data_IF_037167812259
#
_entry.id   IF_037167812259
#
_cell.length_a   1.000
_cell.length_b   1.000
_cell.length_c   1.000
_cell.angle_alpha   90.00
_cell.angle_beta   90.00
_cell.angle_gamma   90.00
#
_symmetry.space_group_name_H-M   'P 1'
#
loop_
_entity.id
_entity.type
_entity.pdbx_description
1 polymer ?
#
# COMPACT_ATOMS: atom_id res chain seq x y z
N UNK A 1 -45.43 29.87 -14.81
CA UNK A 1 -43.63 30.10 -14.73
C UNK A 1 -43.35 29.02 -13.50
N UNK A 2 -43.80 28.39 -12.97
CA UNK A 2 -43.61 27.93 -11.72
C UNK A 2 -43.59 26.57 -11.67
N UNK A 3 -44.37 25.63 -12.62
CA UNK A 3 -44.20 24.11 -12.71
C UNK A 3 -43.06 23.63 -13.47
N UNK A 4 -42.49 24.57 -14.38
CA UNK A 4 -41.00 23.91 -14.70
C UNK A 4 -40.11 24.28 -14.05
N UNK A 5 -40.00 25.52 -12.98
CA UNK A 5 -39.21 25.41 -11.95
C UNK A 5 -39.28 24.53 -10.56
N UNK A 6 -40.20 23.73 -10.32
CA UNK A 6 -40.34 22.57 -9.45
C UNK A 6 -39.97 21.04 -10.00
N UNK A 7 -40.04 21.18 -11.27
CA UNK A 7 -39.75 19.64 -12.21
C UNK A 7 -38.40 20.13 -12.13
N UNK A 8 -37.15 21.23 -12.52
CA UNK A 8 -36.13 21.21 -12.01
C UNK A 8 -35.39 20.59 -11.13
N UNK A 9 -35.88 21.45 -9.82
CA UNK A 9 -35.98 20.81 -8.54
C UNK A 9 -35.82 19.44 -7.81
N UNK A 10 -37.11 18.67 -8.33
CA UNK A 10 -37.14 17.31 -8.27
C UNK A 10 -36.16 16.74 -8.78
N UNK A 11 -36.05 17.18 -10.46
CA UNK A 11 -35.17 16.12 -11.14
C UNK A 11 -33.69 16.14 -10.30
N UNK A 12 -33.15 17.68 -9.97
CA UNK A 12 -32.06 17.93 -9.97
C UNK A 12 -31.60 16.87 -8.34
N UNK A 13 -33.02 17.08 -7.60
CA UNK A 13 -33.16 16.05 -5.76
C UNK A 13 -32.69 14.62 -6.43
N UNK A 14 -33.89 14.02 -7.35
CA UNK A 14 -33.30 12.44 -7.50
C UNK A 14 -31.83 12.23 -8.24
N UNK A 15 -31.20 13.08 -9.25
CA UNK A 15 -29.80 12.69 -9.66
C UNK A 15 -28.61 12.82 -8.57
N UNK A 16 -29.38 13.27 -7.73
CA UNK A 16 -28.20 13.75 -6.30
C UNK A 16 -28.24 12.53 -5.81
N UNK A 17 -29.32 12.01 -5.04
CA UNK A 17 -30.07 10.58 -4.19
C UNK A 17 -28.74 9.48 -4.94
N UNK A 18 -29.56 9.84 -6.65
CA UNK A 18 -28.50 8.43 -7.45
C UNK A 18 -27.14 8.42 -7.27
N UNK A 19 -26.25 9.53 -7.32
CA UNK A 19 -24.85 9.94 -6.84
C UNK A 19 -24.69 9.61 -5.53
N UNK A 20 -25.61 9.85 -4.70
CA UNK A 20 -24.89 9.57 -3.36
C UNK A 20 -25.24 7.81 -2.96
N UNK A 21 -25.97 7.56 -4.02
CA UNK A 21 -26.13 6.30 -3.94
C UNK A 21 -24.74 5.10 -4.45
N UNK A 22 -24.73 5.68 -5.34
CA UNK A 22 -23.42 5.28 -6.19
C UNK A 22 -21.99 5.19 -5.70
N UNK A 23 -21.95 6.10 -4.68
CA UNK A 23 -20.92 6.63 -4.06
C UNK A 23 -20.99 5.64 -2.52
N UNK A 24 -21.89 5.29 -2.33
CA UNK A 24 -22.17 4.43 -0.75
C UNK A 24 -22.07 2.82 -1.16
N UNK A 25 -22.30 2.55 -2.40
CA UNK A 25 -21.89 1.43 -2.92
C UNK A 25 -20.39 1.20 -3.19
N UNK A 26 -19.72 2.08 -3.97
CA UNK A 26 -18.49 2.38 -3.83
C UNK A 26 -17.55 2.01 -2.26
N UNK A 27 -18.07 2.38 -1.39
CA UNK A 27 -17.53 2.38 0.03
C UNK A 27 -17.48 1.24 0.82
N UNK A 28 -18.87 0.15 0.20
CA UNK A 28 -18.98 -1.16 0.78
C UNK A 28 -17.94 -2.14 0.05
N UNK A 29 -17.96 -1.60 -1.19
CA UNK A 29 -17.29 -2.85 -2.21
C UNK A 29 -15.61 -2.71 -1.90
N UNK A 30 -15.37 -1.79 -1.24
CA UNK A 30 -14.11 -1.10 -0.95
C UNK A 30 -13.52 -1.62 0.24
N UNK A 31 -14.63 -2.15 1.28
CA UNK A 31 -14.08 -2.72 2.13
C UNK A 31 -13.88 -4.44 1.91
N UNK A 32 -15.05 -5.25 1.22
CA UNK A 32 -14.94 -6.21 0.84
C UNK A 32 -13.60 -6.56 0.29
N UNK A 33 -13.75 -5.74 -0.69
CA UNK A 33 -11.96 -6.27 -1.20
C UNK A 33 -11.35 -5.93 -0.81
N UNK A 34 -10.81 -5.56 0.36
CA UNK A 34 -9.67 -5.06 1.19
C UNK A 34 -9.47 -6.15 1.93
N UNK A 35 -10.41 -6.81 2.45
CA UNK A 35 -10.79 -8.27 3.20
C UNK A 35 -9.96 -8.96 2.37
N UNK A 36 -10.33 -9.30 0.75
CA UNK A 36 -9.73 -10.45 0.51
C UNK A 36 -8.18 -9.40 -0.57
N UNK A 37 -7.92 -8.44 -0.33
CA UNK A 37 -5.91 -7.56 -0.96
C UNK A 37 -6.47 -8.14 -2.39
N UNK A 38 -7.41 -8.09 -3.18
CA UNK A 38 -7.50 -8.12 -4.68
C UNK A 38 -7.14 -6.56 -5.42
N UNK A 39 -8.06 -5.65 -4.57
CA UNK A 39 -7.49 -4.43 -5.09
C UNK A 39 -6.45 -3.75 -5.73
N UNK A 40 -6.59 -3.05 -6.91
CA UNK A 40 -5.14 -2.13 -7.07
C UNK A 40 -5.89 -0.75 -7.59
N UNK A 41 -5.48 0.35 -7.19
CA UNK A 41 -5.20 1.82 -8.07
C UNK A 41 -4.05 2.78 -8.32
N UNK A 42 -4.21 3.11 -9.24
CA UNK A 42 -3.30 4.10 -10.17
C UNK A 42 -3.30 5.56 -9.14
N UNK A 43 -1.45 5.51 -8.46
CA UNK A 43 -1.91 7.59 -8.23
C UNK A 43 -1.09 8.01 -8.90
N UNK A 44 -1.63 8.90 -9.87
CA UNK A 44 -0.60 9.63 -10.84
C UNK A 44 0.24 10.83 -9.57
N UNK A 45 1.44 10.94 -10.23
CA UNK A 45 2.87 12.05 -9.61
C UNK A 45 1.87 13.15 -9.41
N UNK A 46 2.29 13.16 -8.46
CA UNK A 46 2.33 15.11 -7.94
C UNK A 46 3.91 16.19 -9.17
N UNK A 47 3.90 16.91 -9.77
CA UNK A 47 4.52 17.35 -10.76
C UNK A 47 5.21 16.51 -12.10
N UNK A 48 6.62 16.54 -11.64
CA UNK A 48 7.16 16.15 -12.80
C UNK A 48 7.49 14.49 -12.44
N UNK A 49 7.57 14.10 -13.39
CA UNK A 49 7.20 12.45 -13.06
C UNK A 49 9.30 11.68 -12.53
N UNK A 50 9.12 11.14 -11.56
CA UNK A 50 10.67 10.51 -10.86
C UNK A 50 10.61 8.61 -11.33
N UNK A 51 9.21 8.35 -11.87
CA UNK A 51 9.42 7.24 -12.39
C UNK A 51 8.09 6.66 -11.51
N UNK A 52 8.00 4.87 -11.63
CA UNK A 52 7.29 4.13 -11.42
C UNK A 52 7.64 3.77 -9.32
N UNK A 53 6.33 3.44 -9.24
CA UNK A 53 6.74 2.67 -7.77
C UNK A 53 5.26 1.86 -7.48
N UNK A 54 5.71 0.69 -7.17
CA UNK A 54 4.91 -0.35 -6.51
C UNK A 54 4.45 -0.64 -4.88
N UNK A 55 3.52 -0.81 -4.48
CA UNK A 55 3.41 -0.42 -3.31
C UNK A 55 2.23 -1.73 -2.78
N UNK A 56 2.74 -3.01 -2.46
CA UNK A 56 1.46 -4.07 -2.45
C UNK A 56 1.51 -4.22 -0.44
N UNK A 57 0.18 -4.48 -0.91
CA UNK A 57 0.33 -4.72 1.04
C UNK A 57 -0.44 -6.05 1.25
N UNK A 58 -0.28 -7.02 2.03
CA UNK A 58 -1.67 -8.08 3.12
C UNK A 58 -1.74 -7.03 3.92
N UNK A 59 -3.53 -6.72 3.69
CA UNK A 59 -3.88 -5.88 4.67
C UNK A 59 -3.91 -6.08 6.50
N UNK A 60 -3.71 -7.64 6.54
CA UNK A 60 -4.20 -8.27 7.99
C UNK A 60 -5.68 -8.73 8.17
N UNK A 61 -5.78 -8.91 9.51
CA UNK A 61 -6.80 -8.69 10.09
C UNK A 61 -7.51 -7.59 10.33
N UNK A 62 -6.46 -6.59 10.74
CA UNK A 62 -7.16 -5.05 11.22
C UNK A 62 -6.64 -4.07 10.21
N UNK A 63 -6.39 -4.14 9.03
CA UNK A 63 -6.04 -3.51 8.23
C UNK A 63 -5.51 -2.10 8.61
N UNK A 64 -4.37 -2.43 9.55
CA UNK A 64 -3.46 -1.41 9.82
C UNK A 64 -2.21 -1.77 8.59
N UNK A 65 -1.77 -2.55 8.04
CA UNK A 65 -0.91 -2.66 6.99
C UNK A 65 -1.49 -1.97 5.22
N UNK A 66 -2.87 -1.98 5.51
CA UNK A 66 -3.35 -1.26 4.38
C UNK A 66 -3.57 0.35 4.66
N UNK A 67 -3.30 0.61 5.79
CA UNK A 67 -3.34 2.10 6.49
C UNK A 67 -1.73 2.79 6.09
N UNK A 68 -1.39 1.68 6.44
CA UNK A 68 0.78 2.34 6.05
C UNK A 68 1.02 2.45 4.73
N UNK A 69 0.53 1.33 3.60
CA UNK A 69 0.66 1.20 2.37
C UNK A 69 0.44 2.23 2.15
N UNK A 70 -1.13 2.87 1.98
CA UNK A 70 -1.91 4.08 1.75
C UNK A 70 -0.82 5.33 1.49
N UNK A 71 -0.53 5.32 3.23
CA UNK A 71 0.32 6.43 3.21
C UNK A 71 1.65 6.42 2.57
N UNK A 72 2.65 4.82 2.64
CA UNK A 72 3.60 5.32 1.92
C UNK A 72 3.22 5.56 0.45
N UNK A 73 2.18 4.81 -0.21
CA UNK A 73 1.90 5.53 -1.76
C UNK A 73 1.52 6.91 -1.91
N UNK A 74 1.26 7.87 -0.91
CA UNK A 74 0.65 9.07 -0.79
C UNK A 74 2.28 9.68 -0.94
N UNK A 75 3.01 9.23 -0.09
CA UNK A 75 4.44 10.05 0.06
C UNK A 75 5.23 9.92 -1.19
N UNK A 76 5.37 8.71 -1.67
CA UNK A 76 6.02 8.96 -2.87
C UNK A 76 5.33 8.99 -4.11
N UNK A 77 3.42 9.02 -4.41
CA UNK A 77 3.40 10.08 -5.00
C UNK A 77 3.52 11.43 -4.79
N UNK A 78 3.91 11.92 -3.55
CA UNK A 78 3.79 13.53 -3.74
C UNK A 78 5.55 13.62 -4.17
N UNK A 79 6.51 12.71 -4.41
CA UNK A 79 7.51 12.80 -4.32
C UNK A 79 7.78 12.47 -5.95
N UNK A 80 6.43 12.64 -7.02
CA UNK A 80 6.87 12.57 -8.06
C UNK A 80 7.16 10.96 -8.90
N UNK A 81 6.77 10.07 -7.92
CA UNK A 81 6.34 8.77 -8.90
C UNK A 81 4.64 8.21 -9.08
N UNK A 82 4.22 7.91 -9.99
CA UNK A 82 3.49 6.92 -9.99
C UNK A 82 3.33 5.62 -9.69
N UNK A 83 2.43 5.60 -9.05
CA UNK A 83 1.98 5.02 -7.72
C UNK A 83 1.00 3.57 -7.80
N UNK A 84 1.54 2.38 -8.23
CA UNK A 84 -0.02 1.31 -8.25
C UNK A 84 0.50 0.89 -7.07
N UNK A 85 -0.45 1.33 -6.09
CA UNK A 85 -0.78 0.66 -4.90
C UNK A 85 -1.99 -0.48 -4.91
N UNK A 86 -1.19 -1.89 -4.37
CA UNK A 86 -2.30 -2.79 -4.42
C UNK A 86 -1.86 -4.13 -3.18
N UNK A 87 -3.39 -4.73 -3.08
CA UNK A 87 -3.70 -5.79 -2.51
C UNK A 87 -2.39 -6.97 -2.93
N UNK A 88 -1.98 -7.68 -2.01
CA UNK A 88 -1.38 -8.63 -2.24
C UNK A 88 -1.52 -9.85 -3.10
N UNK A 89 -2.95 -10.04 -2.86
CA UNK A 89 -3.52 -10.94 -4.11
C UNK A 89 -3.96 -10.50 -5.37
N UNK A 90 -3.71 -9.41 -5.76
CA UNK A 90 -4.02 -8.42 -7.18
C UNK A 90 -3.33 -9.16 -8.21
N UNK A 91 -3.58 -9.44 -9.42
CA UNK A 91 -2.97 -10.06 -10.32
C UNK A 91 -2.15 -8.71 -10.94
N UNK A 92 -2.23 -7.73 -10.79
CA UNK A 92 -1.27 -6.69 -10.93
C UNK A 92 -0.05 -6.65 -10.36
N UNK A 93 0.41 -7.02 -9.22
CA UNK A 93 1.69 -7.23 -8.34
C UNK A 93 2.75 -7.88 -9.13
N UNK A 94 2.43 -9.28 -9.95
CA UNK A 94 3.34 -10.08 -10.16
C UNK A 94 4.64 -9.78 -10.76
N UNK A 95 4.10 -8.63 -11.91
CA UNK A 95 4.80 -8.19 -13.13
C UNK A 95 5.72 -6.93 -12.15
N UNK A 96 6.38 -6.63 -11.66
CA UNK A 96 7.57 -6.14 -10.92
C UNK A 96 8.17 -4.92 -12.22
N UNK A 97 8.07 -5.60 -13.28
CA UNK A 97 9.51 -5.17 -14.37
C UNK A 97 8.88 -3.28 -14.77
N UNK A 98 9.53 -2.72 -14.53
CA UNK A 98 9.33 -0.72 -15.28
C UNK A 98 9.22 -0.41 -13.74
N UNK A 99 9.34 -0.93 -12.77
CA UNK A 99 8.98 -0.01 -11.19
C UNK A 99 10.69 0.49 -10.82
N UNK A 100 10.62 1.41 -10.49
CA UNK A 100 11.44 2.38 -9.58
C UNK A 100 12.05 1.72 -8.26
N UNK A 101 10.95 1.91 -7.91
CA UNK A 101 10.65 1.34 -6.57
C UNK A 101 9.77 0.16 -6.00
N UNK A 102 9.84 -0.48 -5.09
CA UNK A 102 8.86 -1.69 -4.57
C UNK A 102 9.05 -1.81 -3.32
N UNK A 103 7.72 -1.45 -2.94
CA UNK A 103 7.45 -1.55 -1.27
C UNK A 103 6.28 -2.28 -1.66
N UNK A 104 6.81 -3.38 -0.50
CA UNK A 104 6.12 -4.60 -0.05
C UNK A 104 5.72 -4.70 1.72
N UNK A 105 4.61 -5.05 2.00
CA UNK A 105 4.23 -4.79 3.46
C UNK A 105 3.00 -5.62 4.16
N UNK A 106 3.33 -5.95 5.17
CA UNK A 106 1.96 -7.03 5.98
C UNK A 106 2.32 -7.50 7.46
N UNK A 107 1.14 -8.17 8.27
CA UNK A 107 1.43 -7.96 9.10
C UNK A 107 2.35 -9.52 9.76
N UNK A 108 2.89 -8.95 11.13
CA UNK A 108 3.60 -9.84 11.58
C UNK A 108 3.00 -10.88 12.67
N UNK A 109 2.51 -11.67 12.51
CA UNK A 109 1.79 -12.91 13.65
C UNK A 109 2.98 -13.76 14.21
N UNK A 110 2.67 -14.22 15.80
CA UNK A 110 3.73 -14.75 16.17
C UNK A 110 5.41 -14.43 16.21
N UNK A 111 5.47 -13.48 15.73
CA UNK A 111 6.83 -12.98 15.45
C UNK A 111 7.35 -13.31 14.22
N UNK A 112 5.99 -14.01 13.36
CA UNK A 112 7.33 -14.23 11.64
C UNK A 112 5.62 -12.89 11.06
N UNK A 113 6.61 -12.97 9.43
CA UNK A 113 5.62 -11.76 8.66
C UNK A 113 4.55 -13.13 7.75
N UNK A 114 3.53 -12.55 7.86
CA UNK A 114 2.29 -13.76 7.39
C UNK A 114 3.08 -14.29 6.02
N UNK A 115 1.98 -15.34 5.30
CA UNK A 115 2.72 -16.39 4.64
C UNK A 115 2.50 -15.65 3.41
N UNK A 116 1.28 -14.95 3.03
CA UNK A 116 1.02 -14.27 1.90
C UNK A 116 2.58 -13.57 1.37
N UNK A 117 2.87 -12.88 2.63
CA UNK A 117 4.23 -11.63 2.50
C UNK A 117 5.31 -12.41 2.08
N UNK A 118 5.99 -13.53 2.66
CA UNK A 118 6.55 -14.62 2.06
C UNK A 118 6.43 -15.22 1.29
N UNK A 119 5.32 -15.46 0.08
CA UNK A 119 5.49 -16.39 -0.83
C UNK A 119 5.54 -15.33 -1.82
N UNK A 120 4.69 -14.16 -1.77
CA UNK A 120 4.92 -13.01 -2.85
C UNK A 120 6.33 -12.56 -3.00
N UNK A 121 7.57 -12.46 -1.51
CA UNK A 121 9.02 -11.85 -1.83
C UNK A 121 9.72 -13.20 -2.43
N UNK A 122 8.77 -14.36 -2.42
CA UNK A 122 9.88 -15.84 -2.87
C UNK A 122 9.49 -15.28 -4.41
N UNK A 123 8.37 -15.21 -5.03
CA UNK A 123 7.27 -15.39 -6.46
C UNK A 123 8.32 -14.00 -6.98
N UNK A 124 8.61 -13.16 -6.76
CA UNK A 124 8.39 -11.79 -7.52
C UNK A 124 10.58 -12.07 -8.19
N UNK A 125 10.50 -10.86 -9.22
CA UNK A 125 11.75 -10.95 -9.62
C UNK A 125 11.70 -8.76 -9.71
N UNK A 126 12.07 -8.80 -9.10
CA UNK A 126 12.49 -6.89 -9.33
C UNK A 126 13.59 -6.55 -10.29
N UNK A 127 13.24 -5.53 -10.77
CA UNK A 127 14.37 -4.94 -11.55
C UNK A 127 15.87 -4.94 -11.16
N UNK A 128 16.68 -5.14 -11.39
CA UNK A 128 18.33 -5.02 -10.66
C UNK A 128 18.47 -3.49 -9.84
N UNK A 129 18.08 -2.78 -10.35
CA UNK A 129 18.23 -1.12 -10.26
C UNK A 129 17.14 -0.56 -9.33
N UNK A 130 15.73 -1.56 -8.80
CA UNK A 130 14.87 -1.21 -8.69
C UNK A 130 14.83 -0.99 -6.83
N UNK A 131 14.98 -0.23 -6.07
CA UNK A 131 14.89 0.24 -4.41
C UNK A 131 13.55 -0.72 -4.17
N UNK A 132 14.33 -1.47 -3.13
CA UNK A 132 13.04 -2.49 -2.18
C UNK A 132 12.88 -2.34 -0.87
N UNK A 133 11.68 -1.12 -0.60
CA UNK A 133 11.48 -1.34 0.77
C UNK A 133 10.65 -2.60 1.28
N UNK A 134 10.57 -3.20 2.55
CA UNK A 134 9.65 -4.18 3.16
C UNK A 134 9.31 -3.30 4.44
N UNK A 135 7.87 -3.13 4.65
CA UNK A 135 7.23 -2.60 5.85
C UNK A 135 6.41 -4.28 6.73
N UNK A 136 6.53 -4.05 8.19
CA UNK A 136 5.69 -5.10 8.57
C UNK A 136 4.93 -3.99 9.16
N UNK A 137 3.70 -4.61 9.90
CA UNK A 137 3.12 -3.91 10.98
C UNK A 137 2.64 -5.20 11.99
N UNK A 138 2.08 -4.80 13.42
CA UNK A 138 2.11 -5.83 14.43
C UNK A 138 2.52 -5.56 15.64
N UNK A 139 2.39 -5.96 16.80
CA UNK A 139 1.93 -5.66 18.51
C UNK A 139 3.70 -5.75 18.84
N UNK A 140 4.46 -4.87 19.70
CA UNK A 140 5.46 -5.03 19.97
C UNK A 140 5.54 -5.99 21.10
N UNK A 141 6.29 -7.41 20.36
CA UNK A 141 7.06 -7.98 21.71
C UNK A 141 8.44 -7.83 21.76
N UNK A 142 9.73 -8.36 22.50
CA UNK A 142 10.54 -7.73 22.90
C UNK A 142 11.73 -7.44 21.99
N UNK A 143 11.25 -8.48 20.90
CA UNK A 143 12.48 -8.43 19.79
C UNK A 143 11.87 -7.35 18.42
N UNK A 144 10.66 -6.70 18.59
CA UNK A 144 10.33 -6.95 17.30
C UNK A 144 10.06 -5.24 16.47
N UNK A 145 10.90 -4.52 17.48
CA UNK A 145 11.74 -3.04 16.78
C UNK A 145 12.57 -3.57 15.94
N UNK A 146 13.40 -4.06 16.21
CA UNK A 146 14.58 -4.86 15.32
C UNK A 146 14.30 -5.00 13.73
N UNK A 147 14.32 -4.09 12.91
CA UNK A 147 14.80 -4.22 11.55
C UNK A 147 15.97 -5.16 10.91
N UNK A 148 16.54 -5.20 12.23
CA UNK A 148 17.68 -6.37 11.42
C UNK A 148 17.34 -8.29 12.03
N UNK A 149 15.95 -8.11 12.87
CA UNK A 149 15.31 -9.06 12.99
C UNK A 149 14.46 -9.65 12.10
N UNK A 150 13.51 -8.64 11.41
CA UNK A 150 12.72 -8.54 9.71
C UNK A 150 13.66 -8.43 8.62
N UNK A 151 14.92 -8.17 8.61
CA UNK A 151 16.24 -8.38 7.44
C UNK A 151 16.49 -10.01 7.82
N UNK A 152 16.69 -10.61 8.82
CA UNK A 152 16.99 -11.93 9.03
C UNK A 152 15.92 -12.49 8.28
N UNK A 153 14.84 -12.52 8.85
CA UNK A 153 13.31 -13.38 8.60
C UNK A 153 13.21 -13.63 7.07
N UNK A 154 13.12 -12.48 6.95
CA UNK A 154 12.82 -11.92 5.40
C UNK A 154 14.34 -13.11 4.88
N UNK A 155 15.44 -12.38 4.78
CA UNK A 155 16.56 -13.25 4.46
C UNK A 155 16.58 -14.42 4.73
N UNK A 156 16.59 -15.44 5.52
CA UNK A 156 16.52 -16.57 5.62
C UNK A 156 15.32 -17.76 4.97
N UNK A 157 14.31 -16.42 4.16
CA UNK A 157 12.97 -17.73 3.57
C UNK A 157 12.86 -16.97 1.95
N UNK A 158 14.00 -15.82 2.46
CA UNK A 158 13.52 -15.38 0.67
C UNK A 158 14.79 -16.21 -0.21
N UNK A 159 14.60 -16.85 -0.72
CA UNK A 159 15.38 -17.76 -1.76
C UNK A 159 16.11 -16.85 -3.36
N UNK A 160 14.80 -15.73 -3.49
CA UNK A 160 15.46 -15.01 -4.33
C UNK A 160 16.24 -13.95 -3.69
N UNK A 161 17.92 -13.51 -4.86
CA UNK A 161 18.43 -12.45 -4.08
C UNK A 161 18.75 -11.22 -4.37
N UNK A 162 17.38 -10.15 -4.37
CA UNK A 162 17.89 -9.13 -4.29
C UNK A 162 18.16 -8.51 -2.58
N UNK A 163 18.73 -7.62 -2.91
CA UNK A 163 19.18 -6.41 -1.83
C UNK A 163 17.53 -5.81 -1.55
N UNK A 164 17.07 -5.66 -0.14
CA UNK A 164 16.33 -5.30 0.74
C UNK A 164 17.20 -3.72 1.04
N UNK A 165 16.79 -2.41 0.40
CA UNK A 165 17.28 -1.42 0.39
C UNK A 165 17.15 -0.79 2.61
N UNK A 166 15.75 -1.08 2.52
CA UNK A 166 15.34 -0.38 3.77
C UNK A 166 14.29 -1.17 4.21
N UNK A 167 14.29 -1.53 5.66
CA UNK A 167 13.06 -2.33 6.45
C UNK A 167 11.85 -1.52 7.46
N UNK A 168 10.88 -0.97 7.98
CA UNK A 168 10.43 -0.57 8.71
C UNK A 168 8.97 -1.30 9.70
N UNK A 169 8.98 -0.92 10.82
CA UNK A 169 7.86 -1.30 11.61
C UNK A 169 6.79 -0.52 11.69
N UNK A 170 5.76 -0.58 11.69
CA UNK A 170 4.56 -0.21 12.13
C UNK A 170 3.67 -0.58 12.98
N UNK A 171 3.76 -0.20 14.63
CA UNK A 171 3.46 -0.20 15.49
C UNK A 171 1.78 -0.01 16.08
N UNK A 172 2.34 1.51 15.81
CA UNK A 172 1.05 2.60 15.87
C UNK A 172 0.57 3.29 15.13
N UNK A 173 -0.37 3.11 14.77
CA UNK A 173 -1.35 4.01 13.97
C UNK A 173 -1.31 5.47 13.90
N UNK A 174 -1.26 6.00 15.52
CA UNK A 174 -0.76 7.81 15.46
C UNK A 174 0.66 7.85 15.11
N UNK A 175 1.69 7.16 14.99
CA UNK A 175 2.75 7.07 14.38
C UNK A 175 3.40 7.17 12.85
N UNK A 176 1.88 6.30 11.73
CA UNK A 176 2.01 5.56 10.80
C UNK A 176 2.45 6.96 9.45
N UNK A 177 2.22 8.66 9.72
CA UNK A 177 2.11 8.85 9.02
C UNK A 177 4.18 9.52 8.78
N UNK A 178 4.56 10.52 10.03
CA UNK A 178 5.80 10.06 10.32
C UNK A 178 6.77 9.02 9.80
N UNK A 179 6.48 7.56 10.29
CA UNK A 179 7.61 6.88 10.27
C UNK A 179 7.41 6.23 8.41
N UNK A 180 6.13 6.35 7.81
CA UNK A 180 6.40 6.31 6.81
C UNK A 180 6.87 7.51 5.99
N UNK A 181 6.94 8.80 5.98
CA UNK A 181 7.92 9.42 5.66
C UNK A 181 9.48 9.70 5.72
N UNK A 182 9.42 9.26 6.85
CA UNK A 182 11.03 8.47 7.23
C UNK A 182 11.91 7.50 6.23
N UNK A 183 10.78 6.18 6.31
CA UNK A 183 10.90 5.14 5.68
C UNK A 183 11.10 5.36 4.01
N UNK A 184 10.48 6.21 3.46
CA UNK A 184 10.59 6.90 2.01
C UNK A 184 11.38 7.40 1.77
N UNK A 185 12.25 8.18 2.97
CA UNK A 185 13.16 9.48 2.92
C UNK A 185 14.53 8.13 2.61
N UNK A 186 14.22 7.40 3.55
CA UNK A 186 15.63 6.21 3.70
C UNK A 186 16.08 5.75 2.23
N UNK A 187 14.31 4.83 2.38
CA UNK A 187 14.39 4.44 1.31
C UNK A 187 15.18 4.88 -0.20
N UNK A 188 14.62 5.86 -0.76
CA UNK A 188 15.10 6.81 -1.64
C UNK A 188 16.33 7.53 -1.58
N UNK A 189 17.05 7.13 -0.34
CA UNK A 189 18.60 8.22 -0.15
C UNK A 189 18.45 9.87 -0.14
N UNK A 190 17.58 9.62 0.52
CA UNK A 190 17.35 11.81 1.11
C UNK A 190 16.79 11.93 2.36
N UNK A 191 18.09 11.11 3.13
CA UNK A 191 18.11 11.42 4.70
C UNK A 191 19.30 11.79 4.75
#
# INVERSE_FOLDING_TARGET
MEKKKVAKYVGLGIVLIVLIAFASIGLVMGDVMSYTATGSQTLNPNGTSAGKALVVYDPGITGTAKNAAAVIAGDLQSKGYTVTLAGIKSSNVMNTAGYNVIVIGGPVYAGQPASSLQSYLSDITPPKEAKIGIFTTGSVTANSNNTAFIKKEIALNNTNIYQVDDVMKFVDTNTINQKANEFVNALLGQG
#
